data_IF_004970909270
#
_entry.id   IF_004970909270
#
_cell.length_a   1.000
_cell.length_b   1.000
_cell.length_c   1.000
_cell.angle_alpha   90.00
_cell.angle_beta   90.00
_cell.angle_gamma   90.00
#
_symmetry.space_group_name_H-M   'P 1'
#
loop_
_entity.id
_entity.type
_entity.pdbx_description
1 polymer ?
#
# COMPACT_ATOMS: atom_id res chain seq x y z
N UNK A 1 24.94 -0.72 -9.88
CA UNK A 1 24.17 -1.69 -8.27
C UNK A 1 22.79 -2.47 -8.87
N UNK A 2 23.00 -3.44 -8.22
CA UNK A 2 22.11 -4.58 -8.26
C UNK A 2 21.06 -4.72 -6.88
N UNK A 3 20.43 -4.46 -6.73
CA UNK A 3 19.22 -4.73 -5.90
C UNK A 3 18.47 -5.49 -5.73
N UNK A 4 17.86 -6.28 -4.74
CA UNK A 4 16.78 -7.10 -4.58
C UNK A 4 16.05 -6.97 -3.76
N UNK A 5 14.69 -6.65 -4.17
CA UNK A 5 13.25 -6.16 -3.24
C UNK A 5 13.16 -7.34 -3.36
N UNK A 6 12.41 -7.72 -1.41
CA UNK A 6 12.03 -8.71 -1.28
C UNK A 6 10.41 -8.27 -0.71
N UNK A 7 9.67 -9.11 -1.47
CA UNK A 7 8.13 -9.12 -0.45
C UNK A 7 7.99 -10.17 0.37
N UNK A 8 7.33 -10.27 1.03
CA UNK A 8 6.84 -11.21 2.15
C UNK A 8 5.55 -11.90 1.61
N UNK A 9 4.53 -10.83 0.43
CA UNK A 9 3.06 -11.79 0.27
C UNK A 9 3.03 -11.70 -0.86
N UNK A 10 2.61 -12.53 -1.45
CA UNK A 10 1.69 -12.85 -2.65
C UNK A 10 2.13 -11.87 -3.44
N UNK A 11 2.90 -11.86 -4.70
CA UNK A 11 3.25 -10.68 -5.43
C UNK A 11 1.88 -10.94 -6.77
N UNK A 12 1.07 -12.32 -6.81
CA UNK A 12 -0.19 -12.26 -7.73
C UNK A 12 -1.32 -12.14 -7.32
N UNK A 13 -1.27 -11.37 -5.83
CA UNK A 13 -2.62 -10.59 -5.19
C UNK A 13 -2.49 -9.62 -4.78
N UNK A 14 -3.48 -8.55 -5.20
CA UNK A 14 -3.25 -6.95 -4.87
C UNK A 14 -3.11 -6.45 -3.45
N UNK A 15 -2.25 -6.10 -3.37
CA UNK A 15 -2.04 -5.16 -1.80
C UNK A 15 -1.31 -3.99 -1.84
N UNK A 16 -1.56 -3.50 -1.16
CA UNK A 16 -0.99 -2.31 -0.86
C UNK A 16 1.14 -2.03 -0.54
N UNK A 17 1.37 -3.38 0.34
CA UNK A 17 2.96 -3.37 0.17
C UNK A 17 3.01 -3.89 -0.99
N UNK A 18 2.60 -5.04 -1.71
CA UNK A 18 3.12 -5.46 -3.33
C UNK A 18 3.40 -4.40 -4.67
N UNK A 19 2.09 -3.51 -4.85
CA UNK A 19 2.14 -2.54 -5.28
C UNK A 19 3.43 -1.59 -4.35
N UNK A 20 3.41 -1.29 -3.29
CA UNK A 20 4.22 -0.45 -3.64
C UNK A 20 6.31 -1.36 -3.78
N UNK A 21 6.25 -2.68 -3.36
CA UNK A 21 7.73 -2.94 -4.17
C UNK A 21 7.46 -2.80 -5.55
N UNK A 22 6.30 -3.32 -6.18
CA UNK A 22 6.28 -3.80 -7.93
C UNK A 22 6.78 -1.74 -8.43
N UNK A 23 5.86 -0.82 -7.91
CA UNK A 23 6.12 0.41 -8.63
C UNK A 23 7.49 1.16 -7.89
N UNK A 24 8.07 0.65 -7.16
CA UNK A 24 9.75 1.20 -6.21
C UNK A 24 10.62 0.08 -7.15
N UNK A 25 10.25 -0.93 -7.71
CA UNK A 25 11.08 -1.80 -8.46
C UNK A 25 11.12 -1.49 -10.17
N UNK A 26 10.40 -0.53 -10.67
CA UNK A 26 10.17 -0.33 -11.79
C UNK A 26 10.29 0.70 -12.03
N UNK A 27 10.48 2.12 -10.99
CA UNK A 27 10.61 2.95 -11.07
C UNK A 27 12.40 3.20 -10.81
N UNK A 28 13.21 2.08 -10.22
CA UNK A 28 14.06 2.28 -9.93
C UNK A 28 15.36 1.89 -11.67
N UNK A 29 14.40 0.71 -11.82
CA UNK A 29 14.71 0.07 -13.09
C UNK A 29 14.97 1.40 -14.05
N UNK A 30 13.67 2.09 -14.19
CA UNK A 30 13.96 3.36 -15.02
C UNK A 30 14.94 4.34 -14.80
N UNK A 31 15.57 4.46 -13.43
CA UNK A 31 16.83 4.77 -12.95
C UNK A 31 18.28 4.39 -13.32
N UNK A 32 17.71 3.32 -13.82
CA UNK A 32 18.93 2.67 -14.56
C UNK A 32 19.91 1.71 -13.46
N UNK A 33 19.06 1.21 -12.42
CA UNK A 33 19.54 0.25 -11.13
C UNK A 33 18.80 -0.79 -11.51
N UNK A 34 19.85 -2.20 -11.12
CA UNK A 34 19.49 -3.15 -12.10
C UNK A 34 18.84 -3.98 -10.12
N UNK A 35 17.23 -3.73 -10.70
CA UNK A 35 16.30 -4.21 -9.65
C UNK A 35 15.31 -5.29 -10.01
N UNK A 36 15.38 -6.17 -9.04
CA UNK A 36 15.04 -7.23 -9.14
C UNK A 36 13.98 -7.87 -7.99
N UNK A 37 12.71 -7.89 -8.26
CA UNK A 37 11.69 -8.39 -7.02
C UNK A 37 11.82 -9.83 -6.94
N UNK A 38 11.78 -10.12 -5.60
CA UNK A 38 11.34 -11.74 -5.10
C UNK A 38 10.20 -11.87 -4.18
N UNK A 39 9.32 -12.74 -4.42
CA UNK A 39 8.27 -13.28 -3.33
C UNK A 39 7.63 -14.42 -4.01
N UNK A 40 6.40 -14.58 -3.05
CA UNK A 40 5.46 -15.92 -3.64
C UNK A 40 4.71 -15.43 -4.90
N UNK A 41 4.28 -16.02 -5.35
CA UNK A 41 3.22 -15.62 -6.69
C UNK A 41 2.39 -16.93 -6.69
N UNK A 42 0.50 -17.04 -6.61
CA UNK A 42 0.16 -17.78 -6.58
C UNK A 42 -0.58 -18.22 -8.07
N UNK A 43 0.31 -17.54 -9.02
CA UNK A 43 0.38 -17.77 -10.30
C UNK A 43 1.11 -17.24 -11.10
N UNK A 44 1.60 -17.24 -12.96
CA UNK A 44 2.69 -16.21 -13.02
C UNK A 44 2.90 -14.98 -12.42
N UNK A 45 4.53 -14.82 -12.69
CA UNK A 45 4.74 -13.74 -12.26
C UNK A 45 3.81 -12.42 -12.67
N UNK A 46 3.95 -11.61 -12.24
CA UNK A 46 3.02 -10.18 -12.97
C UNK A 46 3.32 -9.05 -13.86
N UNK A 47 5.13 -9.28 -13.86
CA UNK A 47 5.46 -7.85 -14.56
C UNK A 47 6.97 -8.94 -14.50
N UNK A 48 7.92 -8.63 -15.58
CA UNK A 48 9.19 -8.66 -15.99
C UNK A 48 10.03 -8.55 -14.96
N UNK A 49 11.22 -9.41 -14.48
CA UNK A 49 12.26 -8.89 -13.38
C UNK A 49 11.32 -9.10 -12.14
N UNK A 50 10.01 -10.24 -11.85
CA UNK A 50 9.97 -10.36 -10.83
C UNK A 50 10.23 -12.27 -10.69
N UNK A 51 10.66 -12.68 -9.36
CA UNK A 51 10.87 -13.74 -9.56
C UNK A 51 10.07 -14.52 -8.15
N UNK A 52 9.43 -15.41 -8.69
CA UNK A 52 9.04 -16.20 -7.71
C UNK A 52 9.41 -17.34 -6.88
N UNK A 53 9.24 -17.22 -5.59
CA UNK A 53 9.94 -18.42 -4.94
C UNK A 53 8.98 -19.87 -4.34
N UNK A 54 7.42 -19.43 -5.43
CA UNK A 54 6.55 -20.51 -5.33
C UNK A 54 5.22 -19.98 -4.58
N UNK A 55 4.07 -20.87 -4.46
CA UNK A 55 2.71 -20.63 -3.50
C UNK A 55 2.59 -19.77 -2.56
N UNK A 56 1.76 -19.37 -1.85
CA UNK A 56 1.42 -18.65 -1.02
C UNK A 56 0.62 -19.73 -0.19
N UNK A 57 0.42 -19.47 1.29
CA UNK A 57 -0.86 -20.07 2.05
C UNK A 57 -1.19 -19.16 3.09
N UNK A 58 -2.36 -18.74 2.61
CA UNK A 58 -3.05 -17.82 3.74
C UNK A 58 -3.37 -17.79 5.36
N UNK A 59 -2.41 -16.86 6.11
CA UNK A 59 -2.28 -17.02 7.43
C UNK A 59 -3.51 -15.97 7.52
N UNK A 60 -3.90 -15.88 9.04
CA UNK A 60 -4.47 -14.90 9.77
C UNK A 60 -3.58 -13.89 10.49
N UNK A 61 -3.74 -12.55 10.03
CA UNK A 61 -2.61 -11.71 10.32
C UNK A 61 -3.19 -10.29 11.06
N UNK A 62 -3.23 -9.92 11.95
CA UNK A 62 -3.87 -8.50 12.63
C UNK A 62 -5.04 -7.68 11.83
N UNK A 63 -5.89 -8.62 12.21
CA UNK A 63 -7.33 -9.17 11.42
C UNK A 63 -7.55 -8.97 9.94
N UNK A 64 -6.62 -9.20 9.46
CA UNK A 64 -6.51 -9.19 8.01
C UNK A 64 -5.92 -10.75 7.59
N UNK A 65 -5.92 -11.70 6.17
CA UNK A 65 -5.08 -12.75 5.69
C UNK A 65 -3.94 -12.31 5.12
N UNK A 66 -2.65 -12.75 5.66
CA UNK A 66 -1.65 -12.34 5.10
C UNK A 66 -0.84 -13.93 3.81
N UNK A 67 -0.64 -13.73 2.36
CA UNK A 67 -0.20 -14.73 1.83
C UNK A 67 1.17 -15.27 1.85
N UNK A 68 1.49 -16.13 2.76
CA UNK A 68 3.10 -15.94 3.21
C UNK A 68 3.32 -17.37 2.23
N UNK A 69 4.62 -17.44 1.76
CA UNK A 69 5.64 -18.59 1.56
C UNK A 69 6.21 -19.02 2.59
N UNK A 70 6.11 -20.47 3.64
CA UNK A 70 6.87 -20.83 5.03
C UNK A 70 7.45 -22.12 4.72
N UNK A 71 7.04 -22.73 3.24
CA UNK A 71 7.55 -24.34 3.31
C UNK A 71 9.42 -24.12 2.56
N UNK A 72 9.93 -25.48 3.30
CA UNK A 72 11.32 -25.54 2.56
C UNK A 72 11.23 -25.37 1.63
N UNK A 73 10.78 -25.63 0.20
CA UNK A 73 11.33 -24.97 -1.13
C UNK A 73 11.28 -23.61 -1.16
N UNK A 74 10.08 -22.76 -1.03
CA UNK A 74 10.46 -21.56 -0.69
C UNK A 74 11.50 -20.56 -0.50
N UNK A 75 11.87 -21.16 0.82
CA UNK A 75 13.14 -21.26 1.63
C UNK A 75 14.16 -21.20 0.69
N UNK A 76 14.74 -22.57 0.22
CA UNK A 76 15.58 -22.83 -0.51
C UNK A 76 15.27 -22.16 -1.97
N UNK A 77 14.41 -22.12 -2.86
CA UNK A 77 14.27 -21.18 -4.02
C UNK A 77 15.27 -19.50 -3.46
N UNK A 78 14.64 -18.88 -2.22
CA UNK A 78 15.18 -17.76 -2.27
C UNK A 78 16.19 -17.66 -1.93
N UNK A 79 17.27 -18.58 -1.07
CA UNK A 79 18.93 -18.66 -1.53
C UNK A 79 19.45 -19.33 -2.73
N UNK A 80 19.04 -20.02 -3.44
CA UNK A 80 19.21 -19.93 -5.07
C UNK A 80 18.85 -18.93 -5.62
N UNK A 81 18.25 -17.44 -5.38
CA UNK A 81 18.65 -16.82 -6.64
C UNK A 81 18.97 -15.93 -5.98
N UNK A 82 19.04 -15.73 -4.54
CA UNK A 82 20.12 -14.59 -4.15
C UNK A 82 21.58 -15.00 -4.60
N UNK A 83 21.73 -16.18 -4.71
CA UNK A 83 23.22 -16.69 -4.89
C UNK A 83 23.26 -16.43 -6.37
N UNK A 84 22.18 -16.81 -7.40
CA UNK A 84 22.73 -16.53 -8.97
C UNK A 84 22.11 -14.92 -8.99
N UNK A 85 21.96 -14.05 -8.43
CA UNK A 85 21.48 -12.88 -8.79
C UNK A 85 22.57 -11.66 -8.29
N UNK A 86 23.50 -12.23 -7.12
CA UNK A 86 24.33 -11.62 -6.82
C UNK A 86 24.45 -10.06 -6.22
N UNK A 87 23.31 -9.89 -5.36
CA UNK A 87 23.22 -8.42 -5.10
C UNK A 87 23.84 -7.37 -4.63
N UNK A 88 23.95 -6.34 -4.61
CA UNK A 88 24.91 -5.41 -3.84
C UNK A 88 24.09 -5.20 -2.52
N UNK A 89 22.47 -5.18 -2.60
CA UNK A 89 22.49 -4.46 -1.68
C UNK A 89 20.87 -5.08 -1.38
N UNK A 90 20.23 -5.92 -0.32
CA UNK A 90 19.14 -6.29 -0.25
C UNK A 90 17.62 -5.29 0.41
N UNK A 91 16.97 -5.48 -0.08
CA UNK A 91 15.69 -4.48 0.42
C UNK A 91 14.46 -5.08 0.83
N UNK A 92 14.29 -5.57 2.00
CA UNK A 92 13.34 -6.12 2.67
C UNK A 92 11.96 -5.45 3.26
N UNK A 93 11.16 -5.58 2.41
CA UNK A 93 9.60 -5.03 3.17
C UNK A 93 9.12 -6.13 4.10
N UNK A 94 8.61 -5.89 5.20
CA UNK A 94 8.59 -6.64 6.03
C UNK A 94 9.84 -7.63 6.88
N UNK A 95 10.62 -7.23 7.02
CA UNK A 95 12.07 -7.81 7.20
C UNK A 95 11.87 -9.05 7.77
N UNK A 96 10.50 -8.75 8.95
CA UNK A 96 11.05 -9.94 10.09
C UNK A 96 9.58 -11.21 9.86
N UNK A 97 8.85 -10.36 8.80
CA UNK A 97 8.02 -11.76 8.69
C UNK A 97 8.37 -12.75 8.38
N UNK A 98 7.96 -14.07 8.52
CA UNK A 98 8.57 -15.33 8.29
C UNK A 98 8.33 -16.05 6.72
N UNK A 99 9.32 -16.20 6.15
CA UNK A 99 9.39 -16.51 4.59
C UNK A 99 10.47 -15.92 4.03
N UNK A 100 10.39 -15.42 2.47
CA UNK A 100 11.78 -14.88 1.76
C UNK A 100 12.07 -13.91 2.40
N UNK A 101 11.15 -12.84 3.32
CA UNK A 101 12.31 -11.60 3.36
C UNK A 101 13.22 -12.16 4.47
N UNK A 102 12.35 -13.15 6.07
CA UNK A 102 13.12 -13.18 6.38
C UNK A 102 14.77 -14.04 6.52
N UNK A 103 14.66 -15.19 5.90
CA UNK A 103 15.67 -16.30 5.31
C UNK A 103 16.56 -15.54 4.51
N UNK A 104 16.44 -13.95 3.74
CA UNK A 104 17.09 -13.44 3.08
C UNK A 104 18.27 -12.78 4.06
N UNK A 105 17.42 -12.13 5.51
CA UNK A 105 17.69 -11.49 6.01
C UNK A 105 18.73 -12.37 7.14
N UNK A 106 18.30 -13.38 6.79
CA UNK A 106 19.08 -14.60 7.91
C UNK A 106 20.24 -15.24 6.95
N UNK A 107 20.50 -14.89 6.05
CA UNK A 107 21.02 -15.85 5.37
C UNK A 107 22.65 -14.44 4.71
N UNK A 108 22.36 -13.57 5.10
CA UNK A 108 22.66 -12.22 4.78
C UNK A 108 24.36 -12.30 5.10
N UNK A 109 25.25 -12.17 3.58
CA UNK A 109 26.24 -11.31 4.30
C UNK A 109 26.19 -9.85 2.96
N UNK A 110 24.72 -9.68 2.71
CA UNK A 110 24.85 -8.45 1.43
C UNK A 110 24.23 -7.60 2.72
N UNK A 111 24.90 -6.27 2.75
CA UNK A 111 24.12 -4.88 2.96
C UNK A 111 22.04 -4.78 2.97
N UNK A 112 21.68 -4.54 4.12
CA UNK A 112 20.27 -4.86 3.98
C UNK A 112 19.32 -4.02 4.30
N UNK A 113 18.33 -2.94 3.73
CA UNK A 113 17.24 -1.85 4.16
C UNK A 113 16.13 -2.51 4.58
N UNK A 114 15.57 -2.67 5.89
CA UNK A 114 14.30 -2.87 5.75
C UNK A 114 13.24 -2.20 6.20
N UNK A 115 12.26 -2.53 5.18
CA UNK A 115 11.26 -1.48 5.32
C UNK A 115 10.22 -1.60 5.98
N UNK A 116 9.16 -0.87 7.21
CA UNK A 116 8.51 -1.72 7.80
C UNK A 116 7.02 -0.82 7.38
N UNK A 117 5.89 -1.77 7.39
CA UNK A 117 4.33 -1.24 7.13
C UNK A 117 3.38 -1.17 7.75
N UNK A 118 3.86 -2.37 8.80
CA UNK A 118 2.91 -2.70 9.79
C UNK A 118 2.40 -1.35 10.75
N UNK A 119 1.40 -1.23 10.73
CA UNK A 119 0.42 -0.36 11.71
C UNK A 119 0.27 -1.41 13.02
N UNK A 120 -0.11 -0.80 14.41
CA UNK A 120 -0.81 -1.64 15.33
C UNK A 120 0.13 -2.73 15.88
N UNK A 121 -0.89 -3.46 16.60
CA UNK A 121 0.38 -4.66 17.61
C UNK A 121 0.67 -6.00 16.97
N UNK A 122 1.88 -6.42 16.78
CA UNK A 122 2.71 -7.83 16.65
C UNK A 122 2.97 -8.22 17.87
N UNK A 123 2.18 -9.52 17.91
CA UNK A 123 2.54 -10.02 19.21
C UNK A 123 3.28 -10.90 19.16
N UNK A 124 3.78 -11.39 18.00
CA UNK A 124 5.09 -12.24 18.43
C UNK A 124 6.60 -11.27 18.33
N UNK A 125 5.99 -9.94 18.48
CA UNK A 125 7.54 -8.91 18.84
C UNK A 125 7.42 -9.01 20.13
N UNK A 126 6.39 -8.96 20.68
CA UNK A 126 6.51 -8.91 22.35
C UNK A 126 6.81 -10.50 23.09
N UNK A 127 6.43 -11.15 22.66
CA UNK A 127 7.11 -12.87 23.32
C UNK A 127 8.51 -12.98 22.38
N UNK A 128 8.90 -12.68 21.57
CA UNK A 128 10.06 -13.01 20.69
C UNK A 128 10.83 -11.78 20.68
N UNK A 129 10.86 -10.51 21.71
CA UNK A 129 11.96 -9.90 21.95
C UNK A 129 13.19 -9.34 21.24
N UNK A 130 13.91 -10.25 22.46
CA UNK A 130 15.44 -11.15 22.42
C UNK A 130 15.96 -11.14 20.78
N UNK A 131 15.08 -12.05 20.37
CA UNK A 131 15.41 -12.78 19.60
C UNK A 131 15.60 -12.06 17.93
N UNK A 132 14.13 -11.48 17.83
CA UNK A 132 13.86 -10.27 17.13
C UNK A 132 14.25 -9.25 16.96
N UNK A 133 15.33 -8.58 17.98
CA UNK A 133 15.89 -7.63 18.35
C UNK A 133 17.44 -7.49 17.64
N UNK A 134 17.85 -9.44 17.95
CA UNK A 134 19.20 -9.83 17.61
C UNK A 134 19.53 -9.96 15.94
N UNK A 135 18.05 -10.07 15.30
CA UNK A 135 18.11 -10.50 14.03
C UNK A 135 17.80 -9.10 13.32
N UNK A 136 16.86 -8.04 13.85
CA UNK A 136 16.92 -6.58 13.28
C UNK A 136 18.10 -5.91 13.13
N UNK A 137 19.33 -5.86 13.81
CA UNK A 137 20.68 -5.84 14.02
C UNK A 137 21.37 -5.92 12.89
N UNK A 138 20.93 -6.71 11.62
CA UNK A 138 21.55 -7.01 11.11
C UNK A 138 21.10 -5.90 9.94
N UNK A 139 19.92 -5.61 9.50
CA UNK A 139 19.43 -4.49 8.97
C UNK A 139 20.67 -3.69 9.42
N UNK A 140 21.21 -2.58 8.10
CA UNK A 140 22.31 -1.78 7.69
C UNK A 140 21.34 -0.31 7.73
N UNK A 141 20.32 -0.22 7.72
CA UNK A 141 19.68 0.90 7.36
C UNK A 141 17.58 0.23 7.89
N UNK A 142 17.19 1.35 8.32
CA UNK A 142 15.65 1.27 9.17
C UNK A 142 14.57 2.11 8.57
N UNK A 143 13.86 2.05 7.40
CA UNK A 143 12.88 2.69 7.01
C UNK A 143 10.88 2.26 7.72
N UNK A 144 10.33 3.26 7.57
CA UNK A 144 8.69 2.96 8.11
C UNK A 144 8.13 4.04 7.21
N UNK A 145 6.94 3.41 6.57
CA UNK A 145 6.08 4.28 5.70
C UNK A 145 5.57 5.17 6.56
N UNK A 146 5.19 5.42 7.80
CA UNK A 146 4.71 6.56 8.51
C UNK A 146 5.34 6.33 9.59
N UNK A 147 4.94 7.53 10.45
CA UNK A 147 5.28 7.98 11.82
C UNK A 147 4.63 6.83 12.75
N UNK A 148 3.59 6.42 12.71
CA UNK A 148 3.09 5.01 13.76
C UNK A 148 3.73 3.53 12.82
N UNK A 149 4.51 3.53 11.83
CA UNK A 149 5.09 2.43 11.89
C UNK A 149 6.78 2.36 12.39
N UNK A 150 7.12 3.64 12.21
CA UNK A 150 8.14 3.86 12.51
C UNK A 150 8.43 3.94 14.33
N UNK A 151 7.13 4.31 15.36
CA UNK A 151 7.42 4.06 16.11
C UNK A 151 7.02 2.85 16.83
N UNK A 152 6.25 2.06 15.93
CA UNK A 152 6.06 0.60 16.73
C UNK A 152 7.15 0.09 16.26
N UNK A 153 8.22 0.15 15.08
CA UNK A 153 9.67 -0.50 15.09
C UNK A 153 10.72 -0.27 16.08
N UNK A 154 10.76 0.96 16.20
CA UNK A 154 11.21 1.69 17.19
C UNK A 154 10.84 0.91 18.70
N UNK A 155 10.15 1.11 18.96
CA UNK A 155 9.65 0.41 20.37
C UNK A 155 10.21 -0.91 20.60
N UNK A 156 9.63 -1.76 19.68
CA UNK A 156 10.20 -3.33 19.74
C UNK A 156 11.46 -3.94 19.12
N UNK A 157 11.88 -3.14 18.48
CA UNK A 157 13.07 -3.39 17.65
C UNK A 157 14.22 -2.50 18.48
N UNK A 158 14.01 -1.51 18.93
CA UNK A 158 15.00 -0.34 19.48
C UNK A 158 16.04 0.27 17.67
N UNK A 159 16.61 1.61 18.64
CA UNK A 159 17.58 1.61 17.20
C UNK A 159 16.63 2.70 16.40
N UNK A 160 17.21 3.59 15.94
CA UNK A 160 16.57 4.71 14.91
C UNK A 160 15.97 3.89 13.44
N UNK A 161 15.17 4.19 13.17
CA UNK A 161 14.13 4.15 11.77
C UNK A 161 13.40 5.39 11.31
N UNK A 162 14.13 5.75 10.05
CA UNK A 162 13.68 6.86 9.34
C UNK A 162 12.53 6.45 8.49
N UNK A 163 11.70 7.81 8.26
CA UNK A 163 10.50 7.97 7.87
C UNK A 163 10.49 8.13 6.34
N UNK A 164 10.14 7.21 5.75
CA UNK A 164 10.30 7.02 4.26
C UNK A 164 8.45 6.66 3.69
N UNK A 165 7.63 7.77 3.56
CA UNK A 165 6.41 7.29 3.20
C UNK A 165 6.20 6.83 1.89
N UNK A 166 4.99 5.80 1.68
CA UNK A 166 4.72 5.01 0.64
C UNK A 166 5.15 6.22 -0.86
N UNK A 167 5.36 5.56 -1.83
CA UNK A 167 5.06 6.44 -3.46
C UNK A 167 4.10 6.11 -4.00
N UNK A 168 3.29 6.93 -4.82
CA UNK A 168 2.66 6.82 -6.04
C UNK A 168 2.79 6.84 -7.36
N UNK A 169 2.92 6.26 -7.87
CA UNK A 169 2.91 6.38 -9.70
C UNK A 169 2.34 7.58 -10.26
N UNK A 170 2.15 8.66 -10.55
CA UNK A 170 1.38 9.68 -10.27
C UNK A 170 1.25 9.72 -12.10
N UNK A 171 1.65 9.70 -12.93
CA UNK A 171 1.51 9.32 -14.18
C UNK A 171 0.88 9.02 -14.71
N UNK A 172 0.51 7.31 -14.24
CA UNK A 172 -0.50 6.05 -13.92
C UNK A 172 -1.61 6.34 -14.02
N UNK A 173 -1.73 7.10 -13.33
CA UNK A 173 -3.37 7.47 -12.49
C UNK A 173 -3.65 8.90 -13.54
N UNK A 174 -2.99 10.22 -13.69
CA UNK A 174 -2.90 11.22 -14.42
C UNK A 174 -2.96 11.19 -15.55
N UNK A 175 -2.51 10.09 -16.47
CA UNK A 175 -3.15 9.54 -17.88
C UNK A 175 -4.07 8.32 -18.04
N UNK A 176 -4.66 8.09 -17.10
CA UNK A 176 -5.38 6.87 -17.67
C UNK A 176 -6.82 7.36 -18.19
N UNK A 177 -6.82 6.70 -18.98
CA UNK A 177 -8.49 7.25 -19.78
C UNK A 177 -9.67 6.87 -18.80
N UNK A 178 -10.23 7.89 -18.59
CA UNK A 178 -11.70 7.60 -18.12
C UNK A 178 -12.65 6.56 -18.59
N UNK A 179 -12.70 5.54 -17.50
CA UNK A 179 -13.97 4.57 -17.42
C UNK A 179 -15.19 5.62 -17.95
N UNK A 180 -15.81 4.74 -19.05
CA UNK A 180 -17.28 5.63 -19.49
C UNK A 180 -18.57 5.40 -18.12
N UNK A 181 -19.23 6.86 -17.99
CA UNK A 181 -19.89 7.31 -16.98
C UNK A 181 -20.80 6.16 -16.92
N UNK A 182 -21.84 6.22 -15.47
CA UNK A 182 -22.37 5.14 -15.79
C UNK A 182 -23.57 6.05 -15.62
N UNK A 183 -24.75 4.78 -16.18
CA UNK A 183 -26.32 5.47 -16.70
C UNK A 183 -26.84 5.59 -14.80
N UNK A 184 -27.15 6.94 -15.03
CA UNK A 184 -27.90 7.42 -13.15
C UNK A 184 -29.23 7.72 -13.67
N UNK A 185 -29.98 7.64 -12.67
CA UNK A 185 -31.67 8.02 -13.12
C UNK A 185 -31.42 9.68 -13.36
N UNK A 186 -31.36 10.79 -12.93
CA UNK A 186 -31.31 11.84 -13.26
C UNK A 186 -30.31 12.17 -14.70
N UNK A 187 -29.04 11.34 -15.08
CA UNK A 187 -28.35 11.53 -16.44
C UNK A 187 -27.16 12.01 -15.77
N UNK A 188 -27.25 12.56 -14.50
CA UNK A 188 -25.66 13.00 -14.01
C UNK A 188 -24.55 12.23 -14.99
N UNK A 189 -24.50 10.90 -14.59
CA UNK A 189 -23.02 10.18 -14.73
C UNK A 189 -22.38 10.09 -13.67
N UNK A 190 -23.32 11.10 -12.46
CA UNK A 190 -22.19 10.97 -11.44
C UNK A 190 -21.70 9.15 -10.52
N UNK A 191 -20.44 9.13 -9.98
CA UNK A 191 -19.99 7.89 -9.43
C UNK A 191 -19.37 8.22 -8.34
N UNK A 192 -20.24 7.23 -7.24
CA UNK A 192 -18.54 7.24 -5.89
C UNK A 192 -17.77 5.74 -6.23
N UNK A 193 -16.67 6.03 -6.33
CA UNK A 193 -16.05 4.53 -6.01
C UNK A 193 -15.86 4.35 -4.87
N UNK A 194 -15.10 3.12 -4.27
CA UNK A 194 -15.17 2.44 -3.17
C UNK A 194 -14.21 1.40 -4.04
N UNK A 195 -12.82 1.25 -2.90
CA UNK A 195 -11.80 0.29 -3.64
C UNK A 195 -10.85 -0.42 -2.26
N UNK A 196 -11.54 -1.59 -2.20
CA UNK A 196 -11.07 -2.34 -0.91
C UNK A 196 -11.54 -3.51 -0.20
N UNK A 197 -11.18 -4.29 0.28
CA UNK A 197 -11.54 -5.75 0.87
C UNK A 197 -13.22 -5.89 1.63
N UNK A 198 -13.53 -6.68 1.21
CA UNK A 198 -14.82 -6.55 2.28
C UNK A 198 -14.94 -7.37 3.68
N UNK A 199 -14.10 -6.44 4.13
CA UNK A 199 -13.76 -6.58 5.58
C UNK A 199 -14.04 -5.23 6.64
N UNK A 200 -15.13 -5.55 7.72
CA UNK A 200 -15.25 -5.00 8.63
C UNK A 200 -14.53 -3.41 8.57
N UNK A 201 -13.10 -3.54 8.78
CA UNK A 201 -12.25 -2.79 9.23
C UNK A 201 -12.33 -1.43 8.03
N UNK A 202 -12.48 -1.91 6.93
CA UNK A 202 -12.74 -1.09 5.71
C UNK A 202 -14.11 -0.11 5.83
N UNK A 203 -15.27 -0.57 6.13
CA UNK A 203 -16.35 0.20 6.66
C UNK A 203 -17.25 0.80 5.30
N UNK A 204 -17.26 -0.65 4.59
CA UNK A 204 -18.10 -0.59 3.40
C UNK A 204 -19.35 -0.43 3.81
N UNK A 205 -19.45 -1.39 4.69
CA UNK A 205 -21.27 -1.56 5.67
C UNK A 205 -21.62 0.05 5.92
N UNK A 206 -20.73 1.23 6.39
CA UNK A 206 -21.14 2.75 6.74
C UNK A 206 -21.34 3.30 5.62
N UNK A 207 -20.57 3.46 4.15
CA UNK A 207 -20.78 3.38 3.02
C UNK A 207 -21.88 2.97 2.46
N UNK A 208 -22.36 2.07 2.64
CA UNK A 208 -23.95 1.80 2.06
C UNK A 208 -25.16 2.18 2.66
N UNK A 209 -24.61 2.41 3.90
CA UNK A 209 -25.97 3.34 4.86
C UNK A 209 -25.41 4.48 4.48
N UNK A 210 -24.47 5.18 4.43
CA UNK A 210 -24.30 6.51 3.91
C UNK A 210 -25.30 6.80 2.45
N UNK A 211 -24.52 6.23 1.40
CA UNK A 211 -25.40 6.16 0.05
C UNK A 211 -26.65 5.90 0.30
N UNK A 212 -27.59 5.20 1.41
CA UNK A 212 -29.16 5.36 1.42
C UNK A 212 -29.73 6.72 1.21
N UNK A 213 -28.63 7.66 2.06
CA UNK A 213 -28.87 8.81 2.44
C UNK A 213 -28.68 9.75 1.57
N UNK A 214 -28.21 9.64 0.86
CA UNK A 214 -27.97 10.01 -0.81
C UNK A 214 -28.93 10.29 -1.81
N UNK A 215 -29.36 11.46 -2.45
CA UNK A 215 -30.01 11.32 -3.45
C UNK A 215 -29.62 10.06 -4.84
N UNK A 216 -30.48 9.56 -5.06
CA UNK A 216 -30.53 8.52 -6.24
C UNK A 216 -29.82 8.56 -7.21
N UNK A 217 -29.31 9.85 -7.54
CA UNK A 217 -28.58 10.76 -8.79
C UNK A 217 -27.06 10.37 -8.81
N UNK A 218 -26.76 8.90 -8.44
CA UNK A 218 -25.56 8.17 -8.21
C UNK A 218 -25.46 7.26 -8.41
N UNK A 219 -24.14 6.53 -8.66
CA UNK A 219 -24.07 4.98 -8.87
C UNK A 219 -22.59 4.41 -7.73
N UNK A 220 -22.58 3.90 -6.74
CA UNK A 220 -21.11 3.21 -5.92
C UNK A 220 -21.09 2.07 -6.63
N UNK A 221 -19.81 2.52 -7.26
CA UNK A 221 -18.89 1.56 -7.84
C UNK A 221 -18.08 1.07 -6.44
N UNK A 222 -18.44 -0.43 -6.34
CA UNK A 222 -17.81 -1.14 -5.00
C UNK A 222 -16.65 -2.22 -5.94
N UNK A 223 -15.73 -2.19 -6.13
CA UNK A 223 -14.33 -2.82 -6.07
C UNK A 223 -13.86 -3.80 -5.03
N UNK A 224 -13.47 -4.82 -5.27
CA UNK A 224 -13.05 -5.46 -4.57
C UNK A 224 -13.79 -7.13 -3.80
N UNK A 225 -13.08 -7.56 -3.27
CA UNK A 225 -14.05 -8.83 -2.84
C UNK A 225 -13.47 -9.12 -1.22
N UNK A 226 -13.87 -9.60 -0.59
CA UNK A 226 -13.60 -10.63 1.01
C UNK A 226 -14.88 -11.35 1.64
N UNK A 227 -14.69 -11.41 3.27
CA UNK A 227 -15.80 -12.45 3.81
C UNK A 227 -17.07 -11.56 3.59
N UNK A 228 -17.28 -10.31 4.09
CA UNK A 228 -18.35 -9.88 4.25
C UNK A 228 -19.17 -9.67 2.64
N UNK A 229 -18.39 -10.06 1.27
CA UNK A 229 -18.81 -9.89 0.02
C UNK A 229 -20.42 -10.40 0.20
N UNK A 230 -20.96 -11.16 0.42
CA UNK A 230 -22.20 -11.89 0.12
C UNK A 230 -23.64 -11.64 1.32
N UNK A 231 -22.64 -10.72 2.54
CA UNK A 231 -23.74 -10.06 3.31
C UNK A 231 -24.12 -9.03 3.06
N UNK A 232 -22.65 -7.75 2.64
CA UNK A 232 -22.89 -6.63 2.07
C UNK A 232 -23.95 -6.39 1.08
N UNK A 233 -23.63 -7.33 -0.37
CA UNK A 233 -24.56 -7.69 -1.49
C UNK A 233 -26.22 -7.79 -1.00
N UNK A 234 -26.09 -8.67 -0.30
CA UNK A 234 -27.62 -9.00 0.06
C UNK A 234 -28.41 -7.78 1.01
N UNK A 235 -27.59 -6.59 1.53
CA UNK A 235 -28.30 -5.54 2.01
C UNK A 235 -28.38 -4.10 1.76
N UNK A 236 -27.38 -4.65 0.34
CA UNK A 236 -27.07 -3.40 -0.50
C UNK A 236 -28.01 -2.38 -0.99
N UNK A 237 -28.46 -1.15 -0.97
CA UNK A 237 -29.43 -0.13 -1.44
C UNK A 237 -29.35 -0.46 -3.05
N UNK A 238 -30.26 0.21 -4.05
CA UNK A 238 -30.17 0.16 -5.49
C UNK A 238 -29.07 1.10 -5.85
N UNK A 239 -28.53 0.99 -6.88
CA UNK A 239 -27.41 2.02 -7.93
C UNK A 239 -26.18 1.55 -6.91
N UNK A 240 -26.04 0.40 -6.53
CA UNK A 240 -24.31 -0.18 -6.16
C UNK A 240 -24.05 -1.11 -7.16
N UNK A 241 -23.34 -0.80 -7.78
CA UNK A 241 -22.17 -1.76 -9.11
C UNK A 241 -20.95 -2.65 -8.38
N UNK A 242 -21.27 -3.53 -8.27
CA UNK A 242 -20.22 -4.69 -7.61
C UNK A 242 -19.20 -5.04 -8.35
N UNK A 243 -18.34 -4.62 -8.76
CA UNK A 243 -17.02 -4.96 -9.55
C UNK A 243 -16.20 -5.96 -9.32
N UNK A 244 -16.50 -6.72 -8.09
CA UNK A 244 -15.16 -7.75 -8.11
C UNK A 244 -13.72 -7.01 -7.72
N UNK A 245 -13.02 -8.54 -8.34
CA UNK A 245 -11.78 -8.00 -8.36
C UNK A 245 -11.38 -6.90 -9.38
N UNK A 246 -10.99 -6.25 -9.93
CA UNK A 246 -10.88 -5.48 -11.30
C UNK A 246 -8.92 -5.32 -11.30
N UNK A 247 -8.68 -5.06 -12.50
CA UNK A 247 -7.19 -5.07 -12.57
C UNK A 247 -6.45 -3.35 -11.95
N UNK A 248 -5.00 -3.21 -12.71
CA UNK A 248 -4.49 -2.27 -11.94
C UNK A 248 -5.05 -0.95 -13.16
N UNK A 249 -5.08 -1.43 -14.42
CA UNK A 249 -5.04 -0.35 -15.62
C UNK A 249 -6.99 -0.13 -14.68
N UNK A 250 -7.86 -0.79 -14.78
CA UNK A 250 -9.41 -0.64 -14.72
C UNK A 250 -9.22 0.28 -13.12
N UNK A 251 -8.52 -0.53 -12.65
CA UNK A 251 -8.33 0.93 -11.13
C UNK A 251 -8.01 2.76 -11.75
N UNK A 252 -6.90 2.46 -12.08
CA UNK A 252 -6.66 4.09 -12.75
C UNK A 252 -7.66 4.62 -13.25
N UNK A 253 -8.52 3.69 -14.10
CA UNK A 253 -9.44 4.60 -14.86
C UNK A 253 -10.76 4.85 -14.53
N UNK A 254 -11.03 4.01 -13.58
CA UNK A 254 -12.32 4.37 -12.50
C UNK A 254 -11.74 5.21 -11.52
N UNK A 255 -11.01 5.50 -10.99
CA UNK A 255 -10.63 6.38 -10.24
C UNK A 255 -10.22 7.97 -11.40
N UNK A 256 -9.52 7.88 -12.31
CA UNK A 256 -9.90 8.82 -13.53
C UNK A 256 -11.48 9.19 -13.70
N UNK A 257 -12.32 8.66 -13.87
CA UNK A 257 -13.19 8.31 -13.82
C UNK A 257 -14.45 8.89 -12.64
N UNK A 258 -14.14 8.41 -11.76
CA UNK A 258 -14.79 8.67 -10.74
C UNK A 258 -15.32 10.27 -10.26
N UNK A 259 -17.07 10.45 -9.98
CA UNK A 259 -16.79 11.92 -9.66
C UNK A 259 -16.48 12.09 -7.97
N UNK A 260 -16.01 11.04 -7.44
CA UNK A 260 -15.50 10.99 -5.83
C UNK A 260 -15.07 9.61 -5.42
N UNK A 261 -13.50 9.86 -4.82
CA UNK A 261 -13.61 8.70 -4.49
C UNK A 261 -14.00 8.36 -2.61
N UNK A 262 -14.04 7.81 -2.21
CA UNK A 262 -14.56 7.05 -0.95
C UNK A 262 -13.59 6.06 0.16
N UNK A 263 -12.97 6.18 1.10
CA UNK A 263 -12.21 5.81 1.45
C UNK A 263 -12.94 5.61 3.21
N UNK A 264 -14.25 4.69 3.57
CA UNK A 264 -14.43 5.06 4.86
C UNK A 264 -14.34 4.11 6.16
N UNK A 265 -12.71 3.78 5.79
CA UNK A 265 -11.68 2.61 6.91
C UNK A 265 -12.52 3.08 8.22
N UNK A 266 -12.07 2.14 9.13
CA UNK A 266 -12.73 2.37 10.31
C UNK A 266 -11.38 2.56 10.97
N UNK A 267 -10.10 1.86 10.72
CA UNK A 267 -8.84 1.41 11.55
C UNK A 267 -7.84 0.60 10.52
N UNK A 268 -6.53 0.89 10.90
CA UNK A 268 -5.82 -0.66 10.30
C UNK A 268 -5.49 -0.24 8.78
N UNK A 269 -5.32 1.97 8.52
CA UNK A 269 -4.78 1.85 7.48
C UNK A 269 -3.56 2.42 8.03
N UNK A 270 -1.84 1.96 7.68
CA UNK A 270 -0.50 2.27 7.80
C UNK A 270 -0.08 3.57 7.30
N UNK A 271 -0.61 4.14 6.17
CA UNK A 271 -0.54 5.13 5.26
C UNK A 271 -1.17 5.71 4.22
N UNK A 272 -2.37 4.69 3.84
CA UNK A 272 -3.28 5.22 2.72
C UNK A 272 -2.94 5.78 1.26
N UNK A 273 -2.15 4.56 0.89
CA UNK A 273 -1.67 4.88 -0.37
C UNK A 273 -2.83 5.24 -1.72
N UNK A 274 -4.26 4.71 -1.10
CA UNK A 274 -5.26 4.70 -2.05
C UNK A 274 -6.36 6.10 -2.44
N UNK A 275 -5.33 6.73 -1.42
CA UNK A 275 -5.83 8.53 -1.37
C UNK A 275 -5.28 8.97 -2.67
N UNK A 276 -3.67 8.45 -2.59
CA UNK A 276 -2.97 9.05 -3.56
C UNK A 276 -3.17 8.92 -4.42
N UNK A 277 -3.57 7.37 -4.94
CA UNK A 277 -3.89 7.34 -6.25
C UNK A 277 -5.38 7.94 -6.70
N UNK A 278 -6.54 8.17 -5.47
CA UNK A 278 -6.95 8.93 -6.31
C UNK A 278 -6.65 10.44 -6.36
N UNK A 279 -6.46 10.94 -5.68
CA UNK A 279 -5.64 12.86 -5.86
C UNK A 279 -4.65 12.41 -7.38
N UNK A 280 -4.19 11.69 -7.56
CA UNK A 280 -3.36 11.66 -8.92
C UNK A 280 -4.25 11.55 -10.21
N UNK A 281 -4.95 10.68 -9.75
CA UNK A 281 -5.90 10.72 -10.67
C UNK A 281 -6.91 11.80 -10.85
N UNK A 282 -6.43 12.66 -9.83
CA UNK A 282 -7.38 14.34 -10.00
C UNK A 282 -8.89 13.79 -9.48
N UNK A 283 -9.18 13.38 -8.92
CA UNK A 283 -10.28 12.30 -7.99
C UNK A 283 -10.47 13.26 -6.67
N UNK A 284 -11.42 13.94 -6.14
CA UNK A 284 -11.86 14.34 -4.89
C UNK A 284 -12.01 13.26 -3.98
N UNK A 285 -11.65 13.57 -3.07
CA UNK A 285 -11.69 12.35 -1.94
C UNK A 285 -11.99 12.50 -0.54
N UNK A 286 -13.22 11.60 -0.26
CA UNK A 286 -13.62 12.12 0.96
C UNK A 286 -13.53 10.68 1.57
N UNK A 287 -13.00 11.00 3.00
CA UNK A 287 -11.75 9.61 3.90
C UNK A 287 -12.67 9.45 5.26
N UNK A 288 -12.62 8.66 6.15
CA UNK A 288 -12.77 8.80 7.71
C UNK A 288 -11.16 9.46 8.00
N UNK A 289 -11.49 10.23 9.12
CA UNK A 289 -10.26 10.92 9.96
C UNK A 289 -9.73 9.80 10.90
N UNK A 290 -8.61 9.06 10.11
CA UNK A 290 -8.22 8.55 11.22
C UNK A 290 -6.55 8.56 10.73
N UNK A 291 -5.38 7.87 11.27
CA UNK A 291 -4.24 8.44 12.19
C UNK A 291 -3.49 7.97 10.59
N UNK A 292 -3.87 6.71 9.05
CA UNK A 292 -3.36 6.59 8.68
C UNK A 292 -3.48 7.67 6.92
N UNK A 293 -4.83 8.00 7.14
CA UNK A 293 -5.25 9.23 6.36
C UNK A 293 -5.00 10.30 6.43
N UNK A 294 -4.62 10.54 8.52
CA UNK A 294 -3.91 12.37 8.26
C UNK A 294 -2.64 12.24 7.65
N UNK A 295 -1.72 11.26 7.73
CA UNK A 295 -0.32 11.68 7.01
C UNK A 295 -0.46 11.82 5.72
N UNK A 296 -1.53 11.45 5.29
CA UNK A 296 -1.32 11.58 3.38
C UNK A 296 -2.27 12.87 3.17
N UNK A 297 -3.62 13.01 3.57
CA UNK A 297 -4.61 13.96 3.45
C UNK A 297 -4.84 14.92 4.77
N UNK A 298 -4.78 16.53 4.68
CA UNK A 298 -5.08 17.21 5.34
C UNK A 298 -7.08 17.61 5.18
N UNK A 299 -7.57 17.62 6.32
CA UNK A 299 -9.16 17.81 6.82
C UNK A 299 -9.01 18.99 5.88
N UNK A 300 -10.05 19.12 5.19
CA UNK A 300 -10.93 20.52 4.31
C UNK A 300 -9.68 20.82 3.04
N UNK A 301 -8.38 20.62 2.60
CA UNK A 301 -7.65 20.78 1.95
C UNK A 301 -7.38 19.66 0.90
N UNK A 302 -6.98 18.64 1.23
CA UNK A 302 -6.31 17.76 -0.18
C UNK A 302 -7.69 16.61 0.17
N UNK A 303 -8.44 16.45 1.00
CA UNK A 303 -9.73 15.82 1.44
C UNK A 303 -10.64 16.37 2.40
N UNK A 304 -12.61 16.07 1.95
CA UNK A 304 -12.87 15.86 3.30
C UNK A 304 -12.83 15.01 4.02
N UNK A 305 -12.55 14.89 5.33
CA UNK A 305 -11.99 13.76 6.41
C UNK A 305 -12.97 14.18 7.03
N UNK A 306 -13.93 12.89 7.54
CA UNK A 306 -15.32 12.66 8.61
C UNK A 306 -15.09 11.68 9.73
N UNK A 307 -15.59 11.60 10.76
CA UNK A 307 -15.22 11.24 11.79
C UNK A 307 -15.90 9.35 10.89
N UNK A 308 -14.51 8.63 11.55
CA UNK A 308 -15.06 7.07 11.06
C UNK A 308 -16.01 6.39 11.79
N UNK A 309 -16.56 5.47 10.98
CA UNK A 309 -18.20 4.70 11.91
C UNK A 309 -19.34 5.55 11.32
N UNK A 310 -19.44 6.63 11.30
CA UNK A 310 -20.29 7.81 11.41
C UNK A 310 -21.58 7.67 9.64
N UNK A 311 -22.09 7.19 9.30
CA UNK A 311 -22.92 7.18 8.26
C UNK A 311 -23.82 8.70 7.42
N UNK A 312 -24.17 9.19 8.55
CA UNK A 312 -24.42 10.20 8.61
C UNK A 312 -23.17 12.09 8.29
N UNK A 313 -22.22 11.54 8.71
CA UNK A 313 -21.04 12.45 8.61
C UNK A 313 -20.77 12.09 7.04
N UNK A 314 -20.60 10.99 6.67
CA UNK A 314 -19.89 10.12 5.38
C UNK A 314 -21.09 10.73 4.28
N UNK A 315 -22.20 10.41 4.70
CA UNK A 315 -23.34 10.96 3.81
C UNK A 315 -23.52 12.66 3.56
N UNK A 316 -23.27 13.30 4.52
CA UNK A 316 -22.94 15.07 4.43
C UNK A 316 -21.45 15.02 4.03
N UNK A 317 -20.70 14.64 3.81
CA UNK A 317 -19.05 14.72 3.37
C UNK A 317 -19.04 14.25 1.21
N UNK A 318 -19.85 13.12 1.41
CA UNK A 318 -20.47 13.07 -0.37
C UNK A 318 -20.89 14.04 -0.82
N UNK A 319 -22.29 14.66 -0.21
CA UNK A 319 -23.06 15.35 -0.69
C UNK A 319 -22.51 16.52 -1.11
N UNK A 320 -21.87 17.20 0.00
CA UNK A 320 -20.56 18.44 -0.50
C UNK A 320 -19.76 18.05 -1.42
N UNK A 321 -19.13 17.07 -1.92
CA UNK A 321 -18.40 17.25 -2.86
C UNK A 321 -18.78 16.90 -4.12
N UNK A 322 -20.32 16.06 -4.16
CA UNK A 322 -21.24 16.23 -5.46
C UNK A 322 -21.72 17.24 -5.33
N UNK A 323 -22.17 18.11 -4.71
CA UNK A 323 -23.02 19.35 -4.94
C UNK A 323 -22.18 20.79 -4.77
N UNK A 324 -21.28 20.64 -4.50
CA UNK A 324 -20.08 21.55 -4.43
C UNK A 324 -19.03 21.68 -5.47
N UNK A 325 -18.98 22.15 -7.18
CA UNK A 325 -17.88 22.24 -7.44
C UNK A 325 -16.93 22.66 -7.76
N UNK A 326 -16.87 23.90 -6.69
CA UNK A 326 -16.13 24.99 -6.65
C UNK A 326 -15.38 24.00 -5.14
N UNK A 327 -15.38 23.46 -4.48
CA UNK A 327 -15.33 22.29 -3.24
C UNK A 327 -14.34 21.40 -3.83
N UNK A 328 -15.00 20.71 -4.70
CA UNK A 328 -14.06 19.58 -5.53
C UNK A 328 -13.36 20.30 -6.44
N UNK A 329 -12.83 21.36 -6.88
CA UNK A 329 -11.71 21.78 -7.80
C UNK A 329 -11.03 21.94 -6.80
N UNK A 330 -10.98 22.41 -5.91
CA UNK A 330 -10.30 23.05 -4.83
C UNK A 330 -9.59 21.45 -4.14
N UNK A 331 -10.61 20.75 -3.94
CA UNK A 331 -9.48 19.47 -3.45
C UNK A 331 -8.79 18.39 -4.67
N UNK A 332 -9.53 18.67 -5.65
CA UNK A 332 -8.42 18.44 -6.50
C UNK A 332 -7.19 18.84 -7.00
N UNK A 333 -6.89 19.98 -7.09
CA UNK A 333 -5.88 21.12 -7.34
C UNK A 333 -4.65 20.83 -6.22
N UNK A 334 -5.44 20.32 -4.96
CA UNK A 334 -4.56 20.47 -3.67
C UNK A 334 -4.15 19.40 -3.81
N UNK A 335 -4.98 17.84 -3.88
CA UNK A 335 -5.06 16.63 -4.08
C UNK A 335 -3.52 16.08 -5.20
N UNK A 336 -3.90 16.63 -6.29
CA UNK A 336 -2.67 16.57 -7.61
C UNK A 336 -1.90 16.74 -6.48
N UNK A 337 -1.00 18.11 -6.05
CA UNK A 337 0.29 18.38 -6.02
C UNK A 337 0.68 17.94 -4.55
N UNK A 338 -0.53 17.37 -3.65
CA UNK A 338 -0.16 16.30 -2.80
C UNK A 338 0.72 15.01 -3.35
N UNK A 339 -0.29 14.26 -3.85
CA UNK A 339 0.75 13.06 -4.78
C UNK A 339 1.67 13.32 -5.25
N UNK A 340 1.95 14.86 -6.27
CA UNK A 340 3.01 14.70 -6.52
C UNK A 340 4.15 14.75 -5.64
N UNK A 341 3.95 15.24 -4.24
CA UNK A 341 4.81 15.26 -3.40
C UNK A 341 5.51 13.96 -2.77
N UNK A 342 4.66 12.92 -3.10
CA UNK A 342 4.88 11.57 -2.70
C UNK A 342 5.02 10.67 -3.72
N UNK A 343 5.93 11.16 -4.69
CA UNK A 343 5.44 10.59 -6.21
C UNK A 343 6.79 9.35 -6.00
N UNK A 344 6.56 8.43 -7.02
CA UNK A 344 7.20 7.16 -7.12
C UNK A 344 9.02 7.69 -6.91
N UNK A 345 9.07 8.39 -7.96
CA UNK A 345 10.18 9.04 -9.08
C UNK A 345 11.01 9.28 -7.47
N UNK A 346 10.46 10.00 -6.63
CA UNK A 346 10.79 10.85 -5.71
C UNK A 346 11.38 9.73 -4.54
N UNK A 347 10.56 9.15 -4.38
CA UNK A 347 10.66 7.81 -3.58
C UNK A 347 11.74 7.14 -3.43
N UNK A 348 11.97 6.77 -5.51
CA UNK A 348 13.00 5.63 -5.38
C UNK A 348 14.74 6.10 -5.75
N UNK A 349 14.44 7.81 -5.80
CA UNK A 349 15.49 8.55 -6.02
C UNK A 349 15.76 8.79 -4.42
N UNK A 350 15.65 8.82 -3.26
CA UNK A 350 15.77 8.57 -2.01
C UNK A 350 16.25 7.27 -1.40
N UNK A 351 15.40 6.38 -2.07
CA UNK A 351 16.19 4.77 -2.00
C UNK A 351 17.22 4.43 -2.57
N UNK A 352 17.67 5.08 -4.02
CA UNK A 352 18.64 5.11 -4.67
C UNK A 352 20.28 5.47 -3.54
N UNK A 353 19.84 6.84 -3.23
CA UNK A 353 21.10 6.97 -2.55
C UNK A 353 20.83 6.33 -1.17
N UNK A 354 20.03 5.91 -0.38
CA UNK A 354 20.40 5.19 0.99
C UNK A 354 20.94 4.28 0.46
N UNK A 355 20.83 3.32 -0.35
CA UNK A 355 21.97 2.19 -1.03
C UNK A 355 23.17 2.65 -1.29
N UNK A 356 23.62 3.48 -2.21
CA UNK A 356 24.70 4.42 -1.72
C UNK A 356 25.31 4.25 -0.95
N UNK A 357 24.63 5.23 0.06
CA UNK A 357 25.18 5.28 1.45
C UNK A 357 25.53 4.32 2.41
N UNK A 358 24.73 3.34 2.31
CA UNK A 358 24.96 1.85 3.02
C UNK A 358 26.08 1.13 2.15
N UNK A 359 26.62 0.83 1.07
CA UNK A 359 27.58 0.63 0.04
C UNK A 359 28.92 1.58 0.54
N UNK A 360 28.98 2.65 0.60
CA UNK A 360 30.02 2.91 1.55
C UNK A 360 30.58 3.25 2.35
N UNK A 361 29.33 2.38 3.66
CA UNK A 361 29.74 2.25 4.63
C UNK A 361 30.15 1.04 4.98
N UNK A 362 29.90 -0.34 4.33
CA UNK A 362 30.16 -1.13 4.41
C UNK A 362 32.12 -1.71 3.47
N UNK A 363 31.77 -0.60 2.72
CA UNK A 363 32.89 -0.80 2.04
C UNK A 363 34.22 -0.58 2.82
N UNK A 364 34.43 0.52 3.56
CA UNK A 364 34.90 1.40 4.30
C UNK A 364 36.08 0.24 5.72
N UNK A 365 37.18 -0.08 4.87
CA UNK A 365 38.14 -1.36 6.40
C UNK A 365 38.49 -0.75 7.55
N UNK A 366 37.04 0.26 8.27
CA UNK A 366 37.79 0.78 9.71
C UNK A 366 36.45 0.67 10.62
N UNK A 367 36.03 -0.76 10.63
CA UNK A 367 35.22 -1.20 12.02
C UNK A 367 35.18 -2.95 11.97
N UNK A 368 36.09 -3.42 12.01
CA UNK A 368 36.85 -5.04 11.66
C UNK A 368 38.04 -5.09 12.66
N UNK A 369 38.02 -4.13 14.10
CA UNK A 369 38.72 -4.20 14.73
C UNK A 369 38.41 -3.93 16.06
N UNK A 370 38.61 -4.79 16.83
CA UNK A 370 38.35 -4.78 18.55
C UNK A 370 36.78 -5.27 19.33
N UNK A 371 36.51 -6.58 19.34
CA UNK A 371 36.41 -6.41 20.55
C UNK A 371 36.01 -8.57 20.18
#
# INVERSE_FOLDING_TARGET
MRVVLICPYSLSLPGGVQGQVLGLARTLRERGVSATVLGPCDGPPPEPGVISVGPSVLLAANGSVAPLALDPPAIRRTLEVLAAEQPDVLHLHEPLVPGPALTALLAGNVPAVGTFHASGRVPAYVWLRPAVRAVARRLGLRTAVSPEARALAERWLGGACQVLPNGVEVERFAKADPWPAPATPGGTGRSILFVGRHEPRKGLDVLLEAFRRLDRDAVLWVAGEGPNTSALTATAPPGVEWLGRISDRELAQRLRAATVFCAPSLHGESFGVILLEAMAAGTPVVASDISGYRDVARREKEAVLVPGGDPVALAGGLRRVLDDATLAGRLVEAGTVRAASFSMERLAARYAALYESLLARSGSPDVRGTR
#
